data_IF_003970040467
#
_entry.id   IF_003970040467
#
_cell.length_a   1.000
_cell.length_b   1.000
_cell.length_c   1.000
_cell.angle_alpha   90.00
_cell.angle_beta   90.00
_cell.angle_gamma   90.00
#
_symmetry.space_group_name_H-M   'P 1'
#
loop_
_entity.id
_entity.type
_entity.pdbx_description
1 polymer ?
#
# COMPACT_ATOMS: atom_id res chain seq x y z
N UNK A 1 -4.15 -11.46 35.05
CA UNK A 1 -4.74 -10.63 33.50
C UNK A 1 -3.42 -9.77 32.66
N UNK A 2 -3.61 -10.16 31.52
CA UNK A 2 -2.72 -9.39 30.37
C UNK A 2 -2.71 -8.04 30.54
N UNK A 3 -2.53 -7.08 31.56
CA UNK A 3 -2.03 -5.83 31.09
C UNK A 3 -2.23 -5.47 29.81
N UNK A 4 -2.41 -4.07 29.64
CA UNK A 4 -2.37 -3.37 28.33
C UNK A 4 -0.91 -3.32 27.58
N UNK A 5 -0.03 -3.23 28.67
CA UNK A 5 1.35 -3.04 28.39
C UNK A 5 2.29 -4.14 27.72
N UNK A 6 1.80 -5.63 28.23
CA UNK A 6 2.08 -6.65 27.90
C UNK A 6 1.73 -6.92 27.09
N UNK A 7 0.65 -6.46 26.58
CA UNK A 7 0.22 -6.65 24.84
C UNK A 7 1.01 -5.79 23.56
N UNK A 8 0.98 -5.16 24.22
CA UNK A 8 1.91 -3.68 23.11
C UNK A 8 3.45 -4.13 23.48
N UNK A 9 3.85 -4.73 23.96
CA UNK A 9 5.28 -5.08 24.15
C UNK A 9 5.39 -6.46 23.00
N UNK A 10 4.34 -7.50 23.77
CA UNK A 10 4.34 -8.76 22.71
C UNK A 10 4.23 -8.16 21.05
N UNK A 11 2.99 -6.88 21.04
CA UNK A 11 3.12 -7.19 19.74
C UNK A 11 4.47 -5.93 19.07
N UNK A 12 5.25 -5.49 19.89
CA UNK A 12 6.62 -5.37 19.55
C UNK A 12 8.06 -6.16 19.00
N UNK A 13 7.62 -7.39 20.01
CA UNK A 13 8.55 -8.40 19.69
C UNK A 13 8.05 -9.34 18.71
N UNK A 14 6.75 -9.52 18.07
CA UNK A 14 5.98 -9.82 17.14
C UNK A 14 6.47 -9.31 15.48
N UNK A 15 7.41 -7.58 15.68
CA UNK A 15 7.26 -7.26 14.58
C UNK A 15 5.91 -6.08 13.96
N UNK A 16 5.00 -6.88 14.98
CA UNK A 16 3.67 -5.44 14.97
C UNK A 16 3.59 -4.14 15.01
N UNK A 17 4.38 -3.86 16.28
CA UNK A 17 4.55 -1.88 16.73
C UNK A 17 5.82 -1.87 16.54
N UNK A 18 6.01 -0.64 16.35
CA UNK A 18 7.49 0.03 16.80
C UNK A 18 7.73 0.68 17.71
N UNK A 19 8.68 0.48 19.05
CA UNK A 19 8.52 1.25 20.03
C UNK A 19 9.26 2.86 19.90
N UNK A 20 9.05 3.51 20.39
CA UNK A 20 9.39 4.64 19.97
C UNK A 20 9.82 5.57 21.61
N UNK A 21 10.65 6.32 21.82
CA UNK A 21 10.76 7.43 23.06
C UNK A 21 10.61 8.46 22.63
N UNK A 22 9.94 9.86 23.45
CA UNK A 22 9.33 10.86 22.97
C UNK A 22 9.80 11.44 24.55
N UNK A 23 10.62 12.34 25.03
CA UNK A 23 10.72 12.22 26.61
C UNK A 23 10.70 11.55 27.26
N UNK A 24 9.72 11.68 28.29
CA UNK A 24 8.79 10.20 29.25
C UNK A 24 8.29 9.90 28.58
N UNK A 25 7.47 10.09 27.49
CA UNK A 25 6.82 9.10 26.99
C UNK A 25 6.83 8.05 25.88
N UNK A 26 6.12 6.85 26.07
CA UNK A 26 6.84 5.76 25.59
C UNK A 26 5.41 5.66 24.53
N UNK A 27 5.78 5.44 22.48
CA UNK A 27 4.62 6.27 21.65
C UNK A 27 4.93 4.41 20.87
N UNK A 28 3.84 3.64 20.51
CA UNK A 28 3.81 2.47 19.88
C UNK A 28 3.10 3.13 18.17
N UNK A 29 4.13 2.63 17.25
CA UNK A 29 3.40 2.81 15.51
C UNK A 29 3.46 1.44 15.74
N UNK A 30 2.78 1.14 13.87
CA UNK A 30 2.68 -0.27 13.31
C UNK A 30 4.04 0.09 12.63
N UNK A 31 4.95 -1.13 12.83
CA UNK A 31 6.00 -1.36 11.84
C UNK A 31 6.13 -1.75 10.35
N UNK A 32 5.64 -0.42 9.72
CA UNK A 32 5.28 -0.41 8.08
C UNK A 32 5.67 -1.08 7.15
N UNK A 33 7.20 -1.45 7.61
CA UNK A 33 8.33 -2.00 6.89
C UNK A 33 7.68 -3.82 6.68
N UNK A 34 7.52 -4.15 8.11
CA UNK A 34 7.05 -5.39 8.26
C UNK A 34 5.44 -5.59 7.94
N UNK A 35 3.84 -4.73 7.89
CA UNK A 35 3.11 -4.20 7.22
C UNK A 35 3.16 -4.89 5.58
N UNK A 36 4.03 -4.10 5.16
CA UNK A 36 4.52 -4.13 3.58
C UNK A 36 4.97 -5.49 3.07
N UNK A 37 5.99 -6.33 3.91
CA UNK A 37 6.23 -7.99 3.82
C UNK A 37 5.15 -8.74 3.86
N UNK A 38 4.54 -8.58 5.15
CA UNK A 38 3.27 -9.39 5.15
C UNK A 38 1.80 -9.20 4.10
N UNK A 39 1.46 -8.25 3.65
CA UNK A 39 1.14 -8.37 2.46
C UNK A 39 1.43 -8.73 1.04
N UNK A 40 2.71 -8.53 0.97
CA UNK A 40 3.75 -9.09 -0.12
C UNK A 40 3.33 -10.44 0.12
N UNK A 41 3.45 -11.02 1.35
CA UNK A 41 3.53 -13.08 1.24
C UNK A 41 2.31 -13.44 1.21
N UNK A 42 1.22 -12.12 1.53
CA UNK A 42 0.11 -12.82 1.57
C UNK A 42 -0.82 -12.73 -0.08
N UNK A 43 -0.38 -11.68 -0.89
CA UNK A 43 -0.68 -11.81 -2.17
C UNK A 43 -0.51 -12.83 -3.05
N UNK A 44 1.45 -13.15 -2.52
CA UNK A 44 2.03 -14.46 -3.35
C UNK A 44 1.12 -15.54 -2.65
N UNK A 45 0.56 -16.06 -1.62
CA UNK A 45 -0.23 -17.19 -1.36
C UNK A 45 -1.20 -16.97 -1.55
N UNK A 46 -2.55 -16.00 -1.76
CA UNK A 46 -3.39 -16.16 -2.58
C UNK A 46 -3.90 -15.83 -4.12
N UNK A 47 -2.95 -15.39 -4.63
CA UNK A 47 -2.46 -15.20 -5.81
C UNK A 47 -1.68 -15.96 -6.65
N UNK A 48 -1.74 -16.58 -7.81
CA UNK A 48 -0.69 -16.63 -8.79
C UNK A 48 -0.29 -15.43 -9.31
N UNK A 49 1.01 -15.66 -10.39
CA UNK A 49 1.54 -14.91 -11.19
C UNK A 49 0.94 -14.18 -12.06
N UNK A 50 -0.26 -14.96 -13.05
CA UNK A 50 -0.69 -14.00 -13.70
C UNK A 50 -2.04 -13.37 -13.02
N UNK A 51 -2.96 -13.65 -12.09
CA UNK A 51 -3.81 -12.62 -11.22
C UNK A 51 -3.17 -11.79 -11.01
N UNK A 52 -1.83 -11.88 -10.11
CA UNK A 52 -1.37 -10.63 -9.99
C UNK A 52 -1.00 -9.45 -11.31
N UNK A 53 -0.41 -10.00 -12.20
CA UNK A 53 -0.32 -9.39 -13.49
C UNK A 53 -1.45 -8.75 -14.14
N UNK A 54 -2.23 -8.86 -13.99
CA UNK A 54 -3.81 -8.74 -14.41
C UNK A 54 -3.97 -7.61 -13.31
N UNK A 55 -4.01 -7.89 -12.37
CA UNK A 55 -4.27 -6.62 -11.05
C UNK A 55 -3.36 -5.18 -11.31
N UNK A 56 -2.15 -5.73 -11.75
CA UNK A 56 -1.23 -4.66 -12.28
C UNK A 56 -1.50 -4.03 -13.34
N UNK A 57 -2.50 -4.14 -14.49
CA UNK A 57 -2.54 -3.80 -15.54
C UNK A 57 -3.97 -2.97 -15.25
N UNK A 58 -4.72 -3.90 -14.61
CA UNK A 58 -5.67 -3.37 -14.03
C UNK A 58 -5.51 -1.68 -13.94
N UNK A 59 -4.68 -1.85 -12.54
CA UNK A 59 -4.30 -0.47 -11.54
C UNK A 59 -3.79 0.81 -13.04
N UNK A 60 -2.88 -0.06 -13.55
CA UNK A 60 -2.62 0.97 -14.79
C UNK A 60 -3.48 1.62 -15.83
N UNK A 61 -4.63 0.95 -16.24
CA UNK A 61 -5.33 1.55 -16.71
C UNK A 61 -6.15 2.30 -15.91
N UNK A 62 -6.78 1.98 -15.00
CA UNK A 62 -7.18 3.24 -14.02
C UNK A 62 -6.36 4.14 -14.10
N UNK A 63 -5.07 4.14 -13.43
CA UNK A 63 -4.38 5.41 -13.71
C UNK A 63 -4.14 6.15 -14.78
N UNK A 64 -4.32 5.82 -15.64
CA UNK A 64 -4.24 6.16 -17.42
C UNK A 64 -5.63 6.94 -17.59
N UNK A 65 -6.23 6.07 -17.15
CA UNK A 65 -7.62 6.55 -17.76
C UNK A 65 -8.03 8.13 -16.49
N UNK A 66 -7.69 7.99 -15.24
CA UNK A 66 -7.79 9.60 -14.68
C UNK A 66 -6.57 10.41 -14.99
N UNK A 67 -5.09 9.91 -15.96
CA UNK A 67 -4.84 10.90 -16.60
C UNK A 67 -5.38 11.76 -17.37
N UNK A 68 -6.27 10.93 -18.56
CA UNK A 68 -6.81 11.04 -19.75
C UNK A 68 -7.93 12.20 -18.99
N UNK A 69 -8.28 11.68 -18.38
CA UNK A 69 -9.83 12.44 -17.94
C UNK A 69 -9.67 13.66 -17.39
N UNK A 70 -8.84 14.00 -16.74
CA UNK A 70 -9.02 15.20 -16.16
C UNK A 70 -7.25 15.96 -16.67
N UNK A 71 -6.31 15.83 -17.77
CA UNK A 71 -5.59 16.29 -18.30
C UNK A 71 -4.53 16.81 -16.86
N UNK A 72 -4.22 15.41 -16.29
CA UNK A 72 -2.86 15.69 -15.42
C UNK A 72 -1.51 14.40 -15.55
N UNK A 73 -0.81 14.56 -14.71
CA UNK A 73 -0.34 13.37 -14.25
C UNK A 73 0.11 13.08 -13.50
N UNK A 74 -1.09 13.73 -12.26
CA UNK A 74 -0.51 13.11 -10.85
C UNK A 74 -1.25 13.80 -10.05
N UNK A 75 -1.93 12.97 -8.64
CA UNK A 75 -2.83 13.28 -7.83
C UNK A 75 -3.19 14.51 -7.38
N UNK A 76 -1.80 15.27 -7.40
CA UNK A 76 -1.03 16.47 -6.50
C UNK A 76 -1.66 17.26 -7.66
N UNK A 77 -1.54 17.35 -9.03
CA UNK A 77 -2.14 18.14 -9.70
C UNK A 77 -3.73 18.31 -9.92
N UNK A 78 -4.44 17.20 -10.04
CA UNK A 78 -5.44 16.81 -9.89
C UNK A 78 -6.21 18.05 -8.73
N UNK A 79 -5.42 17.48 -7.19
CA UNK A 79 -6.02 18.34 -6.30
C UNK A 79 -5.32 20.06 -6.95
N UNK A 80 -4.10 20.53 -7.53
CA UNK A 80 -4.30 21.78 -7.31
C UNK A 80 -5.74 22.35 -9.00
N UNK A 81 -5.60 21.57 -9.63
CA UNK A 81 -6.88 21.81 -10.68
C UNK A 81 -8.04 22.67 -10.08
N UNK A 82 -8.22 21.99 -8.93
CA UNK A 82 -9.19 22.77 -8.08
C UNK A 82 -9.27 24.07 -8.24
N UNK A 83 -8.03 24.92 -7.82
CA UNK A 83 -8.17 26.18 -7.98
C UNK A 83 -8.97 26.77 -9.36
N UNK A 84 -8.83 25.92 -10.06
CA UNK A 84 -9.55 26.78 -11.55
C UNK A 84 -11.53 26.48 -11.40
N UNK A 85 -11.83 25.96 -10.33
CA UNK A 85 -13.21 25.50 -10.36
C UNK A 85 -13.83 26.38 -9.09
N UNK A 86 -15.18 26.45 -9.66
CA UNK A 86 -16.22 26.93 -8.94
C UNK A 86 -17.24 26.00 -8.30
N UNK A 87 -17.64 25.03 -8.90
CA UNK A 87 -18.51 24.01 -8.60
C UNK A 87 -18.33 23.03 -7.40
N UNK A 88 -18.98 23.11 -6.01
CA UNK A 88 -18.60 22.43 -4.96
C UNK A 88 -18.81 20.89 -5.36
N UNK A 89 -19.37 20.27 -6.08
CA UNK A 89 -19.70 18.99 -6.54
C UNK A 89 -18.06 18.48 -7.40
N UNK A 90 -18.06 19.12 -8.59
CA UNK A 90 -16.45 18.67 -8.71
C UNK A 90 -15.47 19.26 -8.31
N UNK A 91 -15.20 20.09 -7.04
CA UNK A 91 -14.09 19.82 -6.29
C UNK A 91 -14.48 18.91 -5.39
N UNK A 92 -14.99 18.49 -4.79
CA UNK A 92 -15.50 17.20 -3.99
C UNK A 92 -14.91 16.04 -4.69
N UNK A 93 -15.72 15.36 -6.23
CA UNK A 93 -15.49 14.40 -6.87
C UNK A 93 -13.38 14.99 -7.30
N UNK A 94 -13.03 15.70 -7.83
CA UNK A 94 -11.54 15.64 -7.80
C UNK A 94 -10.85 15.34 -6.61
N UNK A 95 -11.17 15.77 -5.73
CA UNK A 95 -11.04 15.35 -4.13
C UNK A 95 -10.33 13.80 -3.79
N UNK A 96 -11.96 13.38 -4.09
CA UNK A 96 -12.09 11.97 -4.04
C UNK A 96 -11.01 11.04 -5.24
N UNK A 97 -11.56 11.20 -6.42
CA UNK A 97 -10.37 10.57 -7.61
C UNK A 97 -8.95 10.65 -7.12
N UNK A 98 -8.53 12.29 -6.62
CA UNK A 98 -7.16 11.68 -6.59
C UNK A 98 -6.61 11.30 -5.02
N UNK A 99 -7.77 10.90 -4.32
CA UNK A 99 -7.42 10.46 -2.99
C UNK A 99 -7.27 8.73 -3.59
N UNK A 100 -8.48 8.22 -4.14
CA UNK A 100 -8.45 7.16 -4.33
C UNK A 100 -6.89 6.71 -5.14
N UNK A 101 -6.44 7.68 -6.56
CA UNK A 101 -5.24 7.87 -7.29
C UNK A 101 -3.87 7.27 -6.66
N UNK A 102 -3.96 8.30 -5.28
CA UNK A 102 -2.84 7.60 -4.19
C UNK A 102 -3.08 6.62 -4.02
N UNK A 103 -3.74 5.86 -3.07
CA UNK A 103 -4.25 4.49 -2.91
C UNK A 103 -4.01 3.76 -3.77
N UNK A 104 -3.93 3.52 -4.93
CA UNK A 104 -3.87 2.52 -6.07
C UNK A 104 -2.44 2.89 -6.44
N UNK A 105 -1.73 4.10 -6.52
CA UNK A 105 -0.19 4.41 -6.65
C UNK A 105 0.42 3.54 -5.26
N UNK A 106 0.17 3.44 -4.06
CA UNK A 106 0.64 2.94 -3.23
C UNK A 106 0.59 1.33 -3.52
N UNK A 107 -0.43 0.84 -3.94
CA UNK A 107 -1.07 -0.32 -3.60
C UNK A 107 -0.15 -1.37 -5.10
N UNK A 108 0.20 -0.24 -5.93
CA UNK A 108 0.73 -0.46 -7.27
C UNK A 108 2.38 -0.95 -7.09
N UNK A 109 2.60 -0.62 -6.00
CA UNK A 109 4.20 -0.71 -5.47
C UNK A 109 4.37 -1.90 -4.85
N UNK A 110 2.92 -2.25 -4.14
CA UNK A 110 3.43 -3.72 -2.97
C UNK A 110 2.83 -4.47 -3.99
N UNK A 111 1.76 -4.58 -4.85
CA UNK A 111 1.67 -5.74 -5.93
C UNK A 111 2.92 -5.74 -6.68
N UNK A 112 3.78 -4.82 -7.25
CA UNK A 112 4.35 -5.03 -7.55
C UNK A 112 5.87 -6.02 -7.12
N UNK A 113 6.34 -5.34 -5.64
CA UNK A 113 7.01 -5.97 -4.92
C UNK A 113 6.43 -7.56 -4.86
N UNK A 114 5.34 -7.92 -5.05
CA UNK A 114 4.58 -9.61 -5.03
C UNK A 114 5.21 -10.15 -5.85
N UNK A 115 4.80 -9.88 -7.18
CA UNK A 115 6.00 -9.90 -8.53
C UNK A 115 6.99 -10.05 -8.59
N UNK A 116 7.96 -9.60 -8.09
CA UNK A 116 9.17 -9.11 -8.27
C UNK A 116 9.60 -10.34 -7.17
N UNK A 117 9.20 -10.71 -6.37
CA UNK A 117 10.30 -11.73 -5.14
C UNK A 117 9.33 -13.19 -5.38
N UNK A 118 8.36 -12.85 -6.20
CA UNK A 118 7.70 -14.07 -7.27
C UNK A 118 8.77 -15.40 -7.57
N UNK A 119 9.05 -14.84 -8.12
CA UNK A 119 10.50 -15.68 -8.64
C UNK A 119 11.88 -16.17 -7.65
N UNK A 120 11.83 -15.17 -6.76
CA UNK A 120 12.82 -15.67 -5.62
C UNK A 120 12.45 -16.55 -4.97
N UNK A 121 10.66 -16.63 -4.31
CA UNK A 121 10.49 -17.26 -3.65
C UNK A 121 10.27 -18.91 -4.19
N UNK A 122 9.72 -19.04 -5.55
CA UNK A 122 9.71 -20.08 -6.56
C UNK A 122 10.80 -21.01 -6.63
N UNK A 123 12.18 -20.11 -6.79
CA UNK A 123 13.24 -20.88 -6.80
C UNK A 123 13.89 -21.28 -5.69
N UNK A 124 13.20 -20.85 -4.41
CA UNK A 124 13.57 -21.52 -3.07
C UNK A 124 12.91 -22.78 -2.53
N UNK A 125 11.33 -22.67 -2.67
CA UNK A 125 10.69 -23.60 -1.98
C UNK A 125 11.12 -24.82 -3.61
N UNK A 126 11.52 -24.66 -4.02
CA UNK A 126 11.89 -25.75 -5.10
C UNK A 126 13.72 -26.53 -4.62
N UNK A 127 14.33 -25.98 -4.18
CA UNK A 127 15.75 -25.90 -3.59
C UNK A 127 15.29 -26.72 -1.64
N UNK A 128 14.05 -26.66 -1.22
CA UNK A 128 13.83 -27.00 0.07
C UNK A 128 13.14 -28.67 -0.16
N UNK A 129 13.02 -29.08 -1.37
CA UNK A 129 12.88 -30.38 -1.42
C UNK A 129 13.52 -31.82 -1.91
N UNK A 130 14.93 -31.08 -1.65
CA UNK A 130 16.03 -32.34 -1.32
C UNK A 130 16.26 -32.68 -0.70
#
# INVERSE_FOLDING_TARGET
MKTAQKYLDQLVEDNVLRKLKQGEQTLYRIDQLMATYREVATLQREHDREELTSTLESMRTQVIDWRDTYDVDTPSQLRASIADLDERDEIDQRREVASEWEHIADRLSVVRAALNEYDWATERDALATR
#
